data_IF_044598182734
#
_entry.id   IF_044598182734
#
_cell.length_a   1.000
_cell.length_b   1.000
_cell.length_c   1.000
_cell.angle_alpha   90.00
_cell.angle_beta   90.00
_cell.angle_gamma   90.00
#
_symmetry.space_group_name_H-M   'P 1'
#
loop_
_entity.id
_entity.type
_entity.pdbx_description
1 polymer ?
#
# COMPACT_ATOMS: atom_id res chain seq x y z
N UNK A 1 21.81 -2.40 4.11
CA UNK A 1 20.55 -3.45 4.30
C UNK A 1 19.33 -2.58 3.50
N UNK A 2 18.98 -3.52 2.88
CA UNK A 2 17.81 -3.20 1.81
C UNK A 2 16.55 -3.42 2.75
N UNK A 3 15.82 -2.39 2.66
CA UNK A 3 14.53 -2.52 2.97
C UNK A 3 13.14 -2.12 2.25
N UNK A 4 12.20 -2.59 2.58
CA UNK A 4 11.05 -2.47 1.40
C UNK A 4 9.76 -1.36 2.16
N UNK A 5 9.42 -0.99 1.96
CA UNK A 5 8.41 0.33 2.15
C UNK A 5 6.90 -0.26 1.82
N UNK A 6 5.75 -0.53 2.74
CA UNK A 6 4.88 -0.75 2.64
C UNK A 6 3.56 0.15 2.92
N UNK A 7 2.91 0.66 1.91
CA UNK A 7 1.28 1.38 2.30
C UNK A 7 0.35 1.42 2.18
N UNK A 8 -0.68 1.91 3.06
CA UNK A 8 -2.01 1.59 2.71
C UNK A 8 -2.68 3.11 2.20
N UNK A 9 -3.08 3.79 1.13
CA UNK A 9 -3.68 4.84 1.03
C UNK A 9 -5.23 4.12 0.69
N UNK A 10 -5.76 5.78 0.97
CA UNK A 10 -7.46 5.57 0.51
C UNK A 10 -7.82 6.06 -0.86
N UNK A 11 -8.94 6.20 -0.94
CA UNK A 11 -9.65 6.08 -2.74
C UNK A 11 -8.70 7.50 -3.55
N UNK A 12 -8.29 8.44 -2.45
CA UNK A 12 -7.81 9.31 -3.09
C UNK A 12 -6.55 9.58 -3.09
N UNK A 13 -5.55 8.40 -2.29
CA UNK A 13 -4.23 8.50 -2.94
C UNK A 13 -2.99 9.10 -0.73
N UNK A 14 -4.49 9.39 0.02
CA UNK A 14 -3.74 9.54 1.12
C UNK A 14 -3.52 8.76 1.88
N UNK A 15 -2.06 8.60 2.56
CA UNK A 15 -1.34 7.33 3.00
C UNK A 15 -2.33 7.21 4.65
N UNK A 16 -2.63 5.84 4.67
CA UNK A 16 -3.36 5.46 6.32
C UNK A 16 -2.37 4.94 6.55
N UNK A 17 -1.44 3.77 6.37
CA UNK A 17 -0.81 3.04 7.48
C UNK A 17 0.97 2.95 6.50
N UNK A 18 1.80 2.62 6.78
CA UNK A 18 3.16 2.60 6.91
C UNK A 18 3.57 1.37 7.73
N UNK A 19 4.40 0.39 6.48
CA UNK A 19 5.52 -0.08 7.60
C UNK A 19 6.47 -0.42 6.85
N UNK A 20 7.82 -1.18 7.56
CA UNK A 20 8.71 -1.94 7.01
C UNK A 20 9.02 -3.40 7.10
N UNK A 21 9.44 -3.70 5.64
CA UNK A 21 10.09 -5.26 5.67
C UNK A 21 10.93 -5.30 5.49
N UNK A 22 12.36 -6.45 6.01
CA UNK A 22 13.51 -6.45 5.33
C UNK A 22 13.18 -6.75 3.97
N UNK A 23 14.26 -6.64 3.21
CA UNK A 23 14.11 -6.47 1.87
C UNK A 23 13.94 -8.20 0.95
N UNK A 24 14.70 -8.67 1.95
CA UNK A 24 14.71 -10.45 1.88
C UNK A 24 13.01 -11.01 2.24
N UNK A 25 12.31 -10.06 2.97
CA UNK A 25 10.82 -10.39 3.41
C UNK A 25 10.26 -10.86 2.42
N UNK A 26 9.50 -12.03 2.14
CA UNK A 26 7.96 -11.89 1.21
C UNK A 26 7.23 -10.77 1.52
N UNK A 27 6.50 -10.34 0.31
CA UNK A 27 5.57 -9.15 0.08
C UNK A 27 4.30 -10.07 1.05
N UNK A 28 4.50 -11.59 1.03
CA UNK A 28 3.07 -11.89 1.89
C UNK A 28 3.06 -11.94 3.39
N UNK A 29 4.26 -11.51 3.63
CA UNK A 29 4.56 -11.60 5.43
C UNK A 29 4.03 -10.36 5.65
N UNK A 30 4.50 -8.97 4.60
CA UNK A 30 3.29 -7.25 4.53
C UNK A 30 1.99 -7.56 4.74
N UNK A 31 1.28 -8.50 3.71
CA UNK A 31 -0.02 -8.49 3.29
C UNK A 31 -0.47 -8.96 4.86
N UNK A 32 0.35 -10.03 5.35
CA UNK A 32 -0.93 -10.57 6.80
C UNK A 32 -0.59 -9.07 8.10
N UNK A 33 0.50 -8.74 7.91
CA UNK A 33 0.82 -7.41 9.17
C UNK A 33 -0.45 -6.38 8.44
N UNK A 34 -0.62 -6.20 6.56
CA UNK A 34 -1.69 -5.36 6.47
C UNK A 34 -2.51 -5.30 6.82
N UNK A 35 -3.45 -6.86 6.86
CA UNK A 35 -4.68 -7.71 7.03
C UNK A 35 -5.37 -6.85 8.60
N UNK A 36 -4.34 -6.84 9.20
CA UNK A 36 -4.71 -7.00 11.00
C UNK A 36 -5.61 -5.03 10.66
N UNK A 37 -4.36 -4.11 9.80
CA UNK A 37 -4.67 -2.54 9.90
C UNK A 37 -5.20 -2.24 9.25
N UNK A 38 -6.51 -2.57 8.02
CA UNK A 38 -7.42 -2.41 6.81
C UNK A 38 -8.93 -1.65 8.06
N UNK A 39 -8.99 -0.50 7.29
CA UNK A 39 -9.65 -0.07 7.64
C UNK A 39 -11.26 -0.68 6.39
N UNK A 40 -12.61 -0.62 7.33
CA UNK A 40 -13.37 -0.93 6.26
C UNK A 40 -13.53 -0.40 4.93
N UNK A 41 -13.35 -1.39 3.81
CA UNK A 41 -13.77 -0.64 2.61
C UNK A 41 -14.23 -1.84 1.67
N UNK A 42 -14.77 -1.25 0.53
CA UNK A 42 -15.77 -2.13 -0.51
C UNK A 42 -14.78 -3.34 -1.35
N UNK A 43 -13.50 -2.65 -1.32
CA UNK A 43 -12.55 -2.63 -2.57
C UNK A 43 -10.81 -2.81 -2.04
N UNK A 44 -10.11 -3.64 -2.19
CA UNK A 44 -8.15 -2.99 -1.94
C UNK A 44 -7.96 -3.90 -3.07
N UNK A 45 -7.02 -2.74 -3.61
CA UNK A 45 -6.14 -2.85 -4.83
C UNK A 45 -4.64 -3.11 -4.47
N UNK A 46 -4.11 -4.06 -4.78
CA UNK A 46 -3.44 -4.19 -5.13
C UNK A 46 -2.09 -5.24 -5.99
N UNK A 47 -1.31 -4.43 -6.18
CA UNK A 47 0.18 -5.52 -7.40
C UNK A 47 -0.15 -6.72 -7.01
N UNK A 48 0.71 -7.54 -7.77
CA UNK A 48 0.64 -8.92 -7.76
C UNK A 48 1.72 -9.56 -6.63
N UNK A 49 2.99 -8.92 -6.32
CA UNK A 49 3.35 -9.38 -5.27
C UNK A 49 2.43 -10.12 -3.82
N UNK A 50 1.34 -8.92 -3.82
CA UNK A 50 0.01 -9.64 -2.88
C UNK A 50 -1.02 -10.85 -3.78
N UNK A 51 -0.87 -11.30 -4.29
CA UNK A 51 -1.41 -12.66 -4.88
C UNK A 51 -1.26 -13.25 -4.31
N UNK A 52 -2.35 -14.09 -3.27
CA UNK A 52 -1.90 -14.75 -2.83
C UNK A 52 -3.54 -15.51 -2.62
N UNK A 53 -3.94 -16.96 -2.09
CA UNK A 53 -5.28 -16.90 -1.87
C UNK A 53 -5.99 -16.66 -0.55
N UNK A 54 -4.35 -17.31 0.49
CA UNK A 54 -4.99 -17.07 1.39
C UNK A 54 -5.44 -15.32 1.88
N UNK A 55 -4.62 -14.57 1.44
CA UNK A 55 -4.86 -13.25 1.02
C UNK A 55 -5.93 -13.12 0.81
N UNK A 56 -6.54 -13.41 -0.53
CA UNK A 56 -8.13 -13.34 -1.06
C UNK A 56 -9.09 -13.63 -0.46
N UNK A 57 -8.86 -14.91 0.02
CA UNK A 57 -9.80 -15.27 1.25
C UNK A 57 -9.77 -14.61 2.58
N UNK A 58 -8.87 -13.98 3.00
CA UNK A 58 -9.21 -13.35 4.18
C UNK A 58 -9.51 -11.66 3.75
N UNK A 59 -9.19 -11.26 2.87
CA UNK A 59 -10.01 -9.81 2.40
C UNK A 59 -11.37 -10.19 2.49
N UNK A 60 -11.72 -11.33 1.58
CA UNK A 60 -13.02 -11.75 1.79
C UNK A 60 -14.31 -11.51 2.98
N UNK A 61 -13.48 -12.76 3.68
CA UNK A 61 -14.17 -12.50 5.31
C UNK A 61 -14.17 -11.18 5.89
N UNK A 62 -13.43 -10.19 5.61
CA UNK A 62 -13.29 -9.03 5.84
C UNK A 62 -14.01 -7.83 5.22
N UNK A 63 -15.10 -8.59 4.29
CA UNK A 63 -16.36 -8.17 3.42
C UNK A 63 -15.68 -7.41 2.42
N UNK A 64 -14.31 -7.20 2.11
CA UNK A 64 -13.68 -6.31 1.03
C UNK A 64 -13.19 -7.24 -0.14
N UNK A 65 -13.65 -6.62 -1.13
CA UNK A 65 -13.35 -7.67 -2.66
C UNK A 65 -12.15 -7.39 -3.08
N UNK A 66 -11.19 -8.35 -3.03
CA UNK A 66 -9.65 -7.82 -3.94
C UNK A 66 -10.00 -7.47 -5.15
N UNK A 67 -9.08 -6.53 -6.23
CA UNK A 67 -8.54 -6.33 -7.32
C UNK A 67 -6.95 -6.21 -7.19
N UNK A 68 -6.68 -7.29 -7.07
CA UNK A 68 -5.21 -8.06 -7.14
C UNK A 68 -4.79 -9.11 -8.67
N UNK A 69 -4.66 -8.51 -8.96
CA UNK A 69 -3.74 -9.26 -10.52
C UNK A 69 -3.33 -10.60 -10.54
N UNK A 70 -3.11 -11.53 -11.15
CA UNK A 70 -3.18 -13.02 -10.49
C UNK A 70 -1.41 -13.34 -11.48
N UNK A 71 -0.58 -13.68 -10.05
CA UNK A 71 1.04 -13.99 -10.89
C UNK A 71 0.70 -14.70 -12.14
N UNK A 72 1.93 -14.23 -12.66
CA UNK A 72 2.37 -15.10 -13.94
C UNK A 72 2.84 -16.37 -14.06
N UNK A 73 2.88 -17.16 -12.66
CA UNK A 73 2.92 -18.64 -12.88
C UNK A 73 1.21 -19.29 -12.29
N UNK A 74 0.61 -18.40 -12.04
CA UNK A 74 -0.71 -18.97 -11.96
C UNK A 74 -1.17 -19.91 -13.16
N UNK A 75 -1.81 -21.04 -13.09
CA UNK A 75 -2.34 -22.09 -13.65
C UNK A 75 -3.25 -21.69 -14.60
N UNK A 76 -4.33 -21.25 -13.49
CA UNK A 76 -5.29 -20.57 -13.77
C UNK A 76 -5.56 -19.07 -13.59
N UNK A 77 -5.98 -17.72 -14.77
CA UNK A 77 -5.87 -16.82 -14.37
C UNK A 77 -6.70 -16.56 -13.74
N UNK A 78 -7.11 -15.17 -13.19
CA UNK A 78 -7.71 -14.51 -11.72
C UNK A 78 -8.39 -12.83 -12.89
N UNK A 79 -10.00 -13.28 -12.80
CA UNK A 79 -10.69 -12.11 -13.48
C UNK A 79 -10.30 -10.91 -12.45
N UNK A 80 -9.98 -10.07 -12.84
CA UNK A 80 -10.21 -8.58 -11.51
C UNK A 80 -10.48 -7.53 -12.76
N UNK A 81 -10.99 -6.15 -12.13
CA UNK A 81 -11.71 -5.30 -12.59
C UNK A 81 -10.68 -4.56 -13.23
N UNK A 82 -10.18 -4.71 -14.12
CA UNK A 82 -9.21 -3.68 -15.01
C UNK A 82 -9.27 -2.11 -14.61
N UNK A 83 -10.85 -1.66 -15.11
CA UNK A 83 -10.77 -0.06 -15.19
C UNK A 83 -10.54 0.07 -13.92
N UNK A 84 -10.90 -0.60 -12.57
CA UNK A 84 -10.91 0.10 -10.85
C UNK A 84 -9.39 -0.60 -10.59
N UNK A 85 -8.69 -1.17 -11.46
CA UNK A 85 -7.30 -1.16 -11.11
C UNK A 85 -6.34 -0.55 -11.48
N UNK A 86 -7.09 -0.06 -12.41
CA UNK A 86 -5.71 1.20 -12.99
C UNK A 86 -5.97 2.73 -12.42
N UNK A 87 -7.11 2.97 -11.26
CA UNK A 87 -6.61 3.80 -10.04
C UNK A 87 -5.80 3.56 -9.04
N UNK A 88 -5.23 2.33 -9.15
CA UNK A 88 -3.95 2.03 -8.01
C UNK A 88 -2.94 3.09 -8.49
N UNK A 89 -2.80 3.66 -9.85
CA UNK A 89 -2.01 4.71 -9.84
C UNK A 89 -1.68 5.97 -8.60
N UNK A 90 -2.95 5.96 -8.41
CA UNK A 90 -2.88 6.94 -6.77
C UNK A 90 -2.07 6.73 -6.05
N UNK A 91 -1.82 5.50 -5.53
CA UNK A 91 -0.42 4.99 -4.82
C UNK A 91 0.86 5.45 -5.46
N UNK A 92 1.27 4.87 -6.36
CA UNK A 92 2.42 5.61 -7.25
C UNK A 92 2.55 7.27 -7.14
N UNK A 93 1.83 7.77 -7.19
CA UNK A 93 2.07 9.55 -6.97
C UNK A 93 2.13 9.56 -5.72
N UNK A 94 1.23 9.63 -4.70
CA UNK A 94 1.69 9.27 -3.15
C UNK A 94 3.14 8.92 -2.79
N UNK A 95 3.54 7.92 -3.37
CA UNK A 95 5.08 7.33 -3.77
C UNK A 95 6.38 8.54 -4.12
N UNK A 96 5.45 9.00 -6.02
CA UNK A 96 6.33 9.68 -6.28
C UNK A 96 6.43 11.17 -5.38
N UNK A 97 5.22 11.67 -4.48
CA UNK A 97 5.35 13.41 -3.93
C UNK A 97 6.19 12.61 -2.36
N UNK A 98 6.37 11.87 -2.01
CA UNK A 98 6.95 11.68 -0.73
C UNK A 98 8.41 11.59 -1.27
N UNK A 99 8.97 10.89 -2.44
CA UNK A 99 10.01 11.43 -2.66
C UNK A 99 10.82 12.67 -3.09
N UNK A 100 9.96 13.66 -3.35
CA UNK A 100 10.01 15.03 -3.30
C UNK A 100 10.81 15.23 -2.27
N UNK A 101 10.82 14.79 -1.04
CA UNK A 101 11.15 15.57 0.36
C UNK A 101 12.91 14.37 0.09
N UNK A 102 13.81 15.15 0.02
CA UNK A 102 15.14 14.73 -0.34
C UNK A 102 15.61 14.11 0.36
N UNK A 103 14.99 14.06 1.95
CA UNK A 103 15.84 12.95 2.95
C UNK A 103 15.02 11.60 2.68
N UNK A 104 13.94 11.24 2.02
CA UNK A 104 13.20 10.39 1.55
C UNK A 104 13.48 9.94 0.36
N UNK A 105 13.72 10.36 -0.57
CA UNK A 105 14.61 9.84 -1.79
C UNK A 105 16.29 9.51 -1.89
N UNK A 106 16.92 9.92 -0.75
CA UNK A 106 17.87 9.98 -1.19
C UNK A 106 18.18 8.82 -0.14
N UNK A 107 16.92 8.21 0.74
CA UNK A 107 17.73 7.30 1.93
C UNK A 107 18.69 7.68 2.96
N UNK A 108 18.61 9.42 3.02
CA UNK A 108 19.64 10.32 3.95
C UNK A 108 20.04 8.86 5.21
N UNK A 109 18.82 8.74 5.91
CA UNK A 109 18.85 8.37 7.42
C UNK A 109 19.04 6.58 6.75
N UNK A 110 20.29 6.18 7.88
CA UNK A 110 20.52 4.96 7.29
C UNK A 110 20.24 3.54 8.72
N UNK A 111 19.57 4.32 9.91
CA UNK A 111 18.61 3.72 10.72
C UNK A 111 16.99 3.06 9.89
N UNK A 112 16.56 2.32 10.10
CA UNK A 112 15.21 1.76 10.07
C UNK A 112 13.75 2.76 10.46
N UNK A 113 14.42 2.92 11.74
CA UNK A 113 13.14 4.00 12.88
C UNK A 113 13.50 5.28 12.57
N UNK A 114 14.44 6.05 11.78
CA UNK A 114 14.77 7.27 11.53
C UNK A 114 13.96 7.36 9.91
N UNK A 115 14.55 6.47 9.57
CA UNK A 115 13.66 6.87 8.16
C UNK A 115 12.63 6.78 8.12
N UNK A 116 11.89 5.77 8.65
CA UNK A 116 10.23 5.66 9.20
C UNK A 116 9.59 7.13 9.55
N UNK A 117 10.48 7.53 10.89
CA UNK A 117 9.87 8.77 11.35
C UNK A 117 9.92 9.87 10.10
N UNK A 118 11.09 9.72 9.28
CA UNK A 118 11.08 11.00 8.02
C UNK A 118 9.70 10.70 7.22
N UNK A 119 9.36 9.55 6.76
CA UNK A 119 8.13 8.97 6.03
C UNK A 119 7.18 9.73 6.70
N UNK A 120 7.06 9.43 7.78
CA UNK A 120 5.33 9.42 8.18
C UNK A 120 5.53 11.29 8.60
N UNK A 121 6.60 11.93 8.96
CA UNK A 121 6.03 13.25 8.95
C UNK A 121 6.16 14.12 7.47
N UNK A 122 6.66 13.14 6.70
CA UNK A 122 6.71 13.93 4.73
C UNK A 122 5.11 13.69 4.68
N UNK A 123 4.81 12.56 4.90
CA UNK A 123 3.24 11.99 4.82
C UNK A 123 2.04 13.30 5.55
N UNK A 124 2.48 12.85 7.05
CA UNK A 124 1.41 13.85 7.33
C UNK A 124 1.67 15.40 6.93
N UNK A 125 2.26 16.04 6.70
CA UNK A 125 2.76 17.49 6.21
C UNK A 125 1.85 17.22 4.58
N UNK A 126 2.05 16.45 3.67
CA UNK A 126 1.84 16.25 2.37
C UNK A 126 0.16 16.77 2.18
N UNK A 127 -0.07 15.35 2.84
CA UNK A 127 -1.09 14.44 2.89
C UNK A 127 -2.11 14.97 3.78
N UNK A 128 -2.07 15.19 4.81
CA UNK A 128 -3.00 15.46 5.98
C UNK A 128 -3.35 16.64 6.59
N UNK A 129 -1.96 17.89 6.53
CA UNK A 129 -2.22 19.29 7.02
C UNK A 129 -2.72 20.32 5.68
N UNK A 130 -2.48 19.56 4.77
CA UNK A 130 -3.21 20.56 3.12
C UNK A 130 -4.73 20.06 2.94
N UNK A 131 -5.39 19.25 4.07
CA UNK A 131 -6.53 18.74 3.56
C UNK A 131 -7.74 18.48 4.34
N UNK A 132 -8.77 19.55 4.97
CA UNK A 132 -9.28 19.00 5.91
C UNK A 132 -10.74 18.27 5.47
N UNK A 133 -10.74 17.87 4.92
CA UNK A 133 -12.07 16.38 4.31
C UNK A 133 -11.62 15.41 4.46
N UNK A 134 -12.58 15.04 5.40
CA UNK A 134 -12.68 13.62 5.19
C UNK A 134 -13.40 12.49 4.41
N UNK A 135 -12.52 12.09 3.13
CA UNK A 135 -13.58 11.51 2.09
C UNK A 135 -13.88 10.15 2.40
N UNK A 136 -15.39 9.40 2.06
CA UNK A 136 -15.70 8.54 2.35
C UNK A 136 -14.23 7.15 2.09
N UNK A 137 -14.06 6.20 2.45
CA UNK A 137 -13.03 5.27 2.28
C UNK A 137 -14.10 3.96 2.10
N UNK A 138 -14.30 3.93 0.69
CA UNK A 138 -14.52 2.70 -0.16
C UNK A 138 -13.62 1.64 -1.03
N UNK A 139 -12.37 2.56 -1.10
CA UNK A 139 -11.25 1.85 -1.75
C UNK A 139 -9.76 2.10 -1.15
N UNK A 140 -9.38 1.14 -0.46
CA UNK A 140 -8.17 1.34 -0.10
C UNK A 140 -6.76 0.50 -0.94
N UNK A 141 -5.53 1.15 -1.53
CA UNK A 141 -4.91 0.62 -2.13
C UNK A 141 -3.49 0.04 -1.31
N UNK A 142 -2.93 -0.59 -1.77
CA UNK A 142 -1.32 -1.28 -1.12
C UNK A 142 -0.50 -1.53 -2.22
N UNK A 143 0.79 -1.38 -1.76
CA UNK A 143 1.71 -1.49 -2.41
C UNK A 143 3.21 -0.71 -1.98
N UNK A 144 4.02 -1.56 -1.84
CA UNK A 144 5.35 -1.65 -1.90
C UNK A 144 6.55 -1.36 -2.78
N UNK A 145 7.75 -0.23 -2.34
CA UNK A 145 8.99 0.42 -2.49
C UNK A 145 10.33 -0.17 -1.94
#
# INVERSE_FOLDING_TARGET
>A
MNTKLHAVTDADGRPLSFFMTAGQVSDYTGAAALLEGLPKAQWMLGDRGYDADWYRDALQEKGITPCIPGRKSRIAPIKYDKRRYRSRNRIEIMFGRLKDWRRVATRYDRCPTVFFSAIALAATVLFWLSTMSPAPRKIVRTDVI
#
